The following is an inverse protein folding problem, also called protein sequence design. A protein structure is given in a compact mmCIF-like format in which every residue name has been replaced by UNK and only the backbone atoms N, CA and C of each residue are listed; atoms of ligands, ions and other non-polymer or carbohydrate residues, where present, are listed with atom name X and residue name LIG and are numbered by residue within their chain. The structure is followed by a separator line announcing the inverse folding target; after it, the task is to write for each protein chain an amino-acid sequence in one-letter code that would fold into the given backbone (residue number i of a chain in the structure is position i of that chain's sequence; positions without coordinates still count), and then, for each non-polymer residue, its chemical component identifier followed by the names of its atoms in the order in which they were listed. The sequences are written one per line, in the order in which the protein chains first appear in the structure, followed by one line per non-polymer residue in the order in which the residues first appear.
data_IF_646013324507
#
_entry.id   IF_646013324507
#
_cell.length_a   1.000
_cell.length_b   1.000
_cell.length_c   1.000
_cell.angle_alpha   90.00
_cell.angle_beta   90.00
_cell.angle_gamma   90.00
#
_symmetry.space_group_name_H-M   'P 1'
#
loop_
_entity.id
_entity.type
_entity.pdbx_description
1 polymer ?
#
# COMPACT_ATOMS: atom_id res chain seq x y z
N UNK A 1 2.37 -21.01 4.82
CA UNK A 1 2.28 -19.91 4.20
C UNK A 1 1.21 -18.97 4.06
N UNK A 2 0.84 -18.01 4.39
CA UNK A 2 -0.39 -17.00 4.17
C UNK A 2 -1.05 -17.13 2.69
N UNK A 3 -2.16 -16.59 2.52
CA UNK A 3 -2.77 -16.54 1.12
C UNK A 3 -2.78 -15.35 0.74
N UNK A 4 -2.72 -14.74 -0.36
CA UNK A 4 -2.93 -13.33 -0.60
C UNK A 4 -3.67 -13.22 -1.83
N UNK A 5 -4.93 -12.21 -1.89
CA UNK A 5 -5.97 -11.78 -2.64
C UNK A 5 -5.43 -10.42 -2.79
N UNK A 6 -4.99 -10.25 -4.36
CA UNK A 6 -4.46 -9.03 -4.98
C UNK A 6 -6.05 -8.71 -5.87
N UNK A 7 -6.17 -7.17 -5.55
CA UNK A 7 -7.01 -6.13 -6.16
C UNK A 7 -6.36 -5.39 -6.84
N UNK A 8 -6.16 -5.14 -8.17
CA UNK A 8 -5.95 -4.35 -8.83
C UNK A 8 -6.80 -3.15 -9.69
N UNK A 9 -6.93 -2.07 -9.48
CA UNK A 9 -7.62 -1.35 -10.43
C UNK A 9 -7.47 0.30 -10.43
N UNK A 10 -8.08 1.00 -11.16
CA UNK A 10 -7.70 2.44 -11.29
C UNK A 10 -8.46 3.16 -10.23
N UNK A 11 -7.39 4.39 -9.88
CA UNK A 11 -7.74 5.39 -8.44
C UNK A 11 -9.16 5.55 -8.74
N UNK A 12 -10.21 5.21 -7.63
CA UNK A 12 -11.38 5.60 -7.37
C UNK A 12 -12.54 4.37 -8.22
N UNK A 13 -12.20 3.19 -8.47
CA UNK A 13 -12.78 2.46 -8.92
C UNK A 13 -14.10 1.32 -7.51
N UNK A 14 -13.43 2.16 -6.66
CA UNK A 14 -13.89 1.16 -5.05
C UNK A 14 -13.03 0.12 -4.45
N UNK A 15 -11.91 -0.02 -5.17
CA UNK A 15 -11.16 -1.20 -4.99
C UNK A 15 -10.77 -1.20 -3.75
N UNK A 16 -10.86 0.06 -2.89
CA UNK A 16 -10.11 -0.11 -1.16
C UNK A 16 -11.13 -0.49 -0.67
N UNK A 17 -12.75 0.20 -1.15
CA UNK A 17 -13.95 -0.32 -0.62
C UNK A 17 -13.92 -1.84 -0.51
N UNK A 18 -13.84 -2.52 -1.39
CA UNK A 18 -14.25 -3.68 -1.46
C UNK A 18 -13.23 -4.60 -0.82
N UNK A 19 -11.91 -4.25 -1.01
CA UNK A 19 -10.66 -4.43 -0.09
C UNK A 19 -11.14 -4.78 1.16
N UNK A 20 -11.41 -3.69 2.11
CA UNK A 20 -12.30 -3.65 3.77
C UNK A 20 -12.68 -4.07 4.03
N UNK A 21 -13.98 -4.74 3.09
CA UNK A 21 -15.13 -5.26 3.09
C UNK A 21 -14.85 -7.01 3.23
N UNK A 22 -13.43 -7.17 2.32
CA UNK A 22 -13.36 -8.82 2.24
C UNK A 22 -12.08 -9.14 3.11
N UNK A 23 -11.24 -7.97 3.70
CA UNK A 23 -10.50 -7.99 5.04
C UNK A 23 -11.16 -8.37 6.11
N UNK A 24 -12.29 -7.61 6.16
CA UNK A 24 -12.97 -7.69 7.33
C UNK A 24 -14.36 -9.23 7.29
N UNK A 25 -14.74 -9.70 6.45
CA UNK A 25 -15.79 -10.98 6.21
C UNK A 25 -14.34 -12.21 6.21
N UNK A 26 -13.13 -11.86 5.98
CA UNK A 26 -12.31 -13.32 5.92
C UNK A 26 -11.38 -13.27 7.27
N UNK A 27 -11.61 -12.01 7.93
CA UNK A 27 -10.66 -11.52 9.28
C UNK A 27 -9.00 -11.80 8.56
N UNK A 28 -8.86 -11.41 7.73
CA UNK A 28 -7.42 -11.18 7.02
C UNK A 28 -6.75 -10.09 7.33
N UNK A 29 -5.16 -9.81 7.11
CA UNK A 29 -4.60 -8.21 7.00
C UNK A 29 -5.07 -7.62 5.66
N UNK A 30 -5.11 -6.30 6.08
CA UNK A 30 -4.89 -5.57 4.78
C UNK A 30 -4.01 -4.61 4.59
N UNK A 31 -3.43 -4.41 2.98
CA UNK A 31 -2.18 -4.01 3.15
C UNK A 31 -3.30 -2.88 1.65
N UNK A 32 -2.97 -1.29 2.40
CA UNK A 32 -3.07 -0.47 0.93
C UNK A 32 -1.95 0.18 0.49
N UNK A 33 -1.60 -0.69 -0.88
CA UNK A 33 -0.47 0.00 -1.30
C UNK A 33 -0.17 1.24 -1.33
N UNK A 34 -1.31 2.34 -2.08
CA UNK A 34 -1.00 3.36 -2.12
C UNK A 34 -0.84 4.24 -1.18
N UNK A 35 -1.77 3.77 0.51
CA UNK A 35 -0.99 4.65 1.69
C UNK A 35 0.30 4.08 2.10
N UNK A 36 1.00 2.84 1.35
CA UNK A 36 2.37 3.04 1.53
C UNK A 36 3.03 3.94 1.07
N UNK A 37 3.14 4.13 -0.55
CA UNK A 37 3.78 5.14 -1.23
C UNK A 37 3.43 6.58 -0.62
N UNK A 38 1.89 7.11 -0.01
CA UNK A 38 1.86 8.17 0.84
C UNK A 38 2.83 8.61 1.75
N UNK A 39 2.87 7.44 2.83
CA UNK A 39 3.74 7.41 4.06
C UNK A 39 5.04 7.64 3.66
N UNK A 40 5.48 6.91 2.81
CA UNK A 40 6.81 7.22 1.98
C UNK A 40 6.87 8.77 1.68
N UNK A 41 6.08 9.65 1.31
CA UNK A 41 5.95 10.68 0.64
C UNK A 41 5.87 11.49 1.26
N UNK A 42 5.18 11.06 2.63
CA UNK A 42 4.95 12.28 3.59
C UNK A 42 6.49 12.24 4.20
N UNK A 43 6.57 11.15 4.51
CA UNK A 43 8.33 10.40 5.45
C UNK A 43 9.82 12.02 4.49
N UNK A 44 9.18 11.73 3.31
CA UNK A 44 9.93 12.45 2.58
C UNK A 44 10.19 13.98 2.91
N UNK A 45 8.98 14.07 3.45
CA UNK A 45 8.64 15.88 3.38
C UNK A 45 9.03 15.97 4.39
N UNK A 46 8.53 15.23 5.46
CA UNK A 46 9.09 15.98 6.98
C UNK A 46 10.56 15.98 7.55
N UNK A 47 11.29 14.61 6.76
CA UNK A 47 12.86 14.56 6.54
C UNK A 47 13.77 15.18 5.70
N UNK A 48 12.85 16.38 4.80
CA UNK A 48 13.24 17.31 3.69
C UNK A 48 14.06 16.60 2.97
N UNK A 49 13.49 15.41 2.48
CA UNK A 49 14.28 14.77 1.60
C UNK A 49 13.62 15.21 -0.28
N UNK A 50 14.46 15.31 -0.71
CA UNK A 50 13.98 15.65 -2.19
C UNK A 50 13.42 14.39 -2.92
N UNK A 51 11.88 14.33 -3.10
CA UNK A 51 11.13 13.63 -3.43
C UNK A 51 11.07 13.58 -5.18
N UNK A 52 12.13 14.23 -5.69
CA UNK A 52 12.30 14.23 -6.93
C UNK A 52 13.71 13.10 -7.28
N UNK A 53 14.77 12.91 -6.12
CA UNK A 53 15.64 12.35 -6.25
C UNK A 53 15.80 10.59 -5.68
N UNK A 54 15.53 9.88 -6.63
CA UNK A 54 15.40 8.61 -6.19
C UNK A 54 16.64 7.69 -5.63
N UNK A 55 18.16 8.39 -5.44
CA UNK A 55 19.05 7.95 -4.46
C UNK A 55 18.69 8.59 -3.47
N UNK A 56 17.99 9.41 -2.90
CA UNK A 56 17.69 9.86 -1.79
C UNK A 56 16.50 8.98 -1.23
N UNK A 57 15.45 8.76 -1.96
CA UNK A 57 14.39 8.10 -1.22
C UNK A 57 14.42 6.67 -1.00
N UNK A 58 15.48 5.98 -1.76
CA UNK A 58 15.92 4.38 -1.99
C UNK A 58 15.98 4.28 -0.43
N UNK A 59 17.05 4.75 0.17
CA UNK A 59 17.20 4.52 1.84
C UNK A 59 16.14 4.73 2.63
N UNK A 60 15.65 5.84 2.27
CA UNK A 60 14.18 5.97 3.06
C UNK A 60 13.33 5.14 3.05
N UNK A 61 12.75 4.72 2.01
CA UNK A 61 11.91 3.70 1.48
C UNK A 61 12.11 2.26 2.20
N UNK A 62 13.92 1.96 2.30
CA UNK A 62 14.23 0.95 2.67
C UNK A 62 14.21 1.00 4.21
N UNK A 63 14.16 1.76 5.02
CA UNK A 63 14.21 2.31 6.41
C UNK A 63 12.74 2.78 6.91
N UNK A 64 11.98 2.95 6.22
CA UNK A 64 10.21 3.40 6.56
C UNK A 64 9.70 2.82 7.51
N UNK A 65 9.89 3.84 8.62
CA UNK A 65 9.23 2.66 10.33
C UNK A 65 7.60 3.17 10.09
N UNK A 66 6.90 2.16 9.13
CA UNK A 66 5.34 2.41 9.22
C UNK A 66 4.81 0.97 9.64
N UNK A 67 3.65 1.08 10.31
CA UNK A 67 2.47 -0.22 10.87
C UNK A 67 1.54 0.86 10.01
N UNK A 68 0.63 -0.29 9.62
CA UNK A 68 -1.09 -0.86 9.65
C UNK A 68 -1.46 -1.27 10.37
N UNK A 69 -2.32 -0.82 11.16
CA UNK A 69 -3.18 -0.89 12.21
C UNK A 69 -4.93 -1.40 11.39
N UNK A 70 -5.59 -2.18 11.84
CA UNK A 70 -6.60 -2.73 11.57
C UNK A 70 -7.51 -2.38 13.00
N UNK A 71 -8.45 -1.62 12.94
CA UNK A 71 -9.62 -1.06 14.34
C UNK A 71 -10.58 -1.06 14.09
N UNK A 72 -11.40 -1.78 14.43
CA UNK A 72 -13.34 -2.03 14.42
C UNK A 72 -13.37 -1.56 12.89
N UNK A 73 -12.79 -1.89 11.90
CA UNK A 73 -13.26 -1.50 10.30
C UNK A 73 -12.27 -0.28 10.08
N UNK A 74 -11.37 0.67 10.61
CA UNK A 74 -11.00 1.85 10.44
C UNK A 74 -9.28 1.09 10.37
N UNK A 75 -9.02 1.75 8.89
CA UNK A 75 -6.87 1.60 9.20
C UNK A 75 -6.62 2.75 9.81
N UNK A 76 -5.82 2.64 10.67
CA UNK A 76 -4.43 3.82 11.42
C UNK A 76 -3.49 3.67 10.42
N UNK A 77 -3.02 4.57 10.29
CA UNK A 77 -1.22 4.67 10.14
C UNK A 77 -0.29 5.35 10.69
N UNK A 78 0.80 4.36 10.97
CA UNK A 78 1.23 5.17 11.84
C UNK A 78 2.81 4.75 11.23
N UNK A 79 3.40 6.71 11.19
CA UNK A 79 5.09 6.76 10.85
C UNK A 79 5.58 7.13 11.87
N UNK A 80 6.53 6.18 12.22
CA UNK A 80 7.88 6.69 13.16
C UNK A 80 6.78 6.97 14.74
N UNK A 81 5.62 5.92 14.97
CA UNK A 81 5.02 6.34 16.09
C UNK A 81 4.06 7.04 16.04
N UNK A 82 4.38 7.84 15.13
CA UNK A 82 2.79 9.28 14.95
C UNK A 82 1.20 8.33 14.04
N UNK A 83 0.19 9.26 14.49
CA UNK A 83 -0.72 8.74 13.47
C UNK A 83 -0.76 9.56 12.39
N UNK A 84 -0.68 9.23 11.04
CA UNK A 84 -0.58 10.19 10.48
C UNK A 84 -1.26 9.65 9.41
N UNK A 85 -3.07 8.94 9.71
CA UNK A 85 -4.24 8.42 9.13
C UNK A 85 -4.50 9.55 7.88
N UNK A 86 -4.68 10.94 8.77
CA UNK A 86 -5.29 12.06 7.92
C UNK A 86 -4.48 12.67 6.80
N UNK A 87 -3.24 13.12 7.17
CA UNK A 87 -1.75 13.19 6.62
C UNK A 87 -1.97 13.24 5.05
N UNK A 88 -1.71 11.89 5.14
CA UNK A 88 -1.23 11.04 4.35
C UNK A 88 -2.56 10.87 3.14
N UNK A 89 -4.00 11.77 3.09
CA UNK A 89 -4.82 12.07 2.69
C UNK A 89 -5.03 13.30 2.18
N UNK A 90 -4.25 13.97 2.01
CA UNK A 90 -4.00 15.58 1.70
C UNK A 90 -3.80 15.42 0.45
N UNK A 91 -3.91 16.56 -0.09
CA UNK A 91 -3.35 16.32 -1.89
C UNK A 91 -2.11 16.77 -2.52
N UNK A 92 -1.36 17.48 -1.51
CA UNK A 92 0.10 17.57 -1.32
C UNK A 92 1.13 16.33 -0.95
N UNK A 93 0.45 15.10 -0.02
CA UNK A 93 1.06 14.04 -0.15
C UNK A 93 0.72 13.18 -1.14
N UNK A 94 -0.80 13.33 -2.05
CA UNK A 94 -0.72 12.28 -2.91
C UNK A 94 -0.10 12.58 -3.82
N UNK A 95 -0.14 14.06 -4.57
CA UNK A 95 0.98 14.65 -5.52
C UNK A 95 2.53 14.32 -5.35
N UNK A 96 2.74 14.04 -4.19
CA UNK A 96 4.32 13.47 -3.62
C UNK A 96 4.10 12.11 -4.21
N UNK A 97 3.56 11.56 -3.55
CA UNK A 97 3.33 9.98 -3.83
C UNK A 97 3.34 9.03 -5.03
N UNK A 98 2.74 10.51 -5.74
CA UNK A 98 2.85 10.07 -7.67
C UNK A 98 4.58 10.21 -7.66
N UNK A 99 5.03 11.16 -7.68
CA UNK A 99 6.58 11.67 -7.72
C UNK A 99 7.15 10.24 -7.58
N UNK A 100 7.06 10.02 -6.12
CA UNK A 100 7.88 9.02 -5.55
C UNK A 100 7.50 7.51 -6.19
N UNK A 101 6.57 7.12 -6.72
CA UNK A 101 5.54 6.00 -7.07
C UNK A 101 6.58 5.47 -8.42
N UNK A 102 7.43 6.72 -9.40
CA UNK A 102 7.61 6.94 -10.65
C UNK A 102 8.59 6.13 -10.55
N UNK A 103 9.21 6.16 -9.68
CA UNK A 103 11.23 4.92 -9.83
C UNK A 103 10.82 4.10 -9.13
N UNK A 104 11.71 3.31 -10.26
CA UNK A 104 11.16 1.64 -9.99
C UNK A 104 12.32 1.15 -8.95
N UNK A 105 13.42 1.76 -8.69
CA UNK A 105 14.11 1.54 -7.22
C UNK A 105 13.72 1.58 -5.78
N UNK A 106 12.74 2.57 -5.80
CA UNK A 106 12.13 3.26 -4.96
C UNK A 106 10.47 2.04 -4.69
N UNK A 107 9.88 1.67 -6.06
CA UNK A 107 8.76 0.63 -5.75
C UNK A 107 9.68 -0.76 -5.34
N UNK A 108 10.75 -1.06 -5.66
CA UNK A 108 11.60 -2.52 -5.51
C UNK A 108 11.48 -2.14 -3.76
N UNK A 109 12.27 -1.29 -3.27
CA UNK A 109 12.18 -1.41 -1.53
C UNK A 109 11.36 -1.12 -1.16
N UNK A 110 10.06 -0.46 -1.44
CA UNK A 110 8.66 -0.91 -1.10
C UNK A 110 8.17 -2.15 -1.22
N UNK A 111 8.55 -2.90 -2.28
CA UNK A 111 7.84 -4.04 -2.39
C UNK A 111 8.38 -5.56 -1.47
N UNK A 112 9.69 -5.33 -0.60
CA UNK A 112 10.17 -5.69 0.14
C UNK A 112 9.34 -5.81 1.45
N UNK A 113 9.38 -4.77 1.69
CA UNK A 113 8.29 -4.07 2.74
C UNK A 113 6.48 -4.86 2.88
N UNK A 114 6.13 -4.96 1.93
CA UNK A 114 4.80 -4.88 1.46
C UNK A 114 4.65 -7.26 1.40
N UNK A 115 5.45 -7.46 1.18
CA UNK A 115 5.80 -8.78 1.44
C UNK A 115 5.93 -9.10 2.85
N UNK A 116 6.41 -8.25 3.79
CA UNK A 116 6.27 -8.85 5.23
C UNK A 116 4.96 -8.53 6.15
N UNK A 117 4.38 -7.85 5.17
CA UNK A 117 2.50 -8.25 5.62
C UNK A 117 1.74 -9.27 5.13
N UNK A 118 2.49 -9.95 4.86
CA UNK A 118 2.17 -11.70 4.12
C UNK A 118 2.45 -12.22 5.22
N UNK A 119 1.14 -12.16 6.58
CA UNK A 119 0.87 -13.06 7.70
C UNK A 119 -0.66 -14.43 7.74
N UNK A 120 -0.40 -14.66 8.33
CA UNK A 120 -1.53 -15.57 8.71
C UNK A 120 -3.03 -14.74 9.24
N UNK A 121 -3.64 -15.01 9.56
CA UNK A 121 -4.56 -16.19 8.21
C UNK A 121 -4.55 -15.93 6.88
N UNK A 122 -4.12 -14.53 6.24
CA UNK A 122 -3.53 -14.52 4.91
C UNK A 122 -3.76 -12.45 4.59
N UNK A 123 -3.57 -12.10 3.33
CA UNK A 123 -3.29 -11.04 3.13
C UNK A 123 -4.46 -10.30 1.78
N UNK A 124 -5.19 -9.62 2.01
CA UNK A 124 -6.15 -8.36 0.95
C UNK A 124 -4.92 -7.45 0.76
N UNK A 125 -4.64 -7.31 -0.85
CA UNK A 125 -3.44 -6.38 -1.43
C UNK A 125 -4.16 -5.09 -2.22
N UNK A 126 -4.47 -4.19 -2.09
CA UNK A 126 -5.02 -2.79 -2.95
C UNK A 126 -4.25 -2.31 -3.83
N UNK A 127 -4.21 -2.06 -5.21
CA UNK A 127 -3.44 -1.45 -5.81
C UNK A 127 -3.23 -1.44 -7.01
N UNK A 128 -1.96 -1.38 -7.65
CA UNK A 128 -2.54 -0.66 -9.36
C UNK A 128 -0.82 -1.96 -9.61
N UNK A 129 -0.45 -2.41 -9.13
CA UNK A 129 0.52 -3.53 -9.37
C UNK A 129 1.12 -4.76 -8.30
N UNK A 130 -0.12 -4.53 -7.85
CA UNK A 130 0.03 -5.97 -6.74
C UNK A 130 0.50 -7.39 -6.83
N UNK A 131 0.36 -7.39 -8.30
CA UNK A 131 0.95 -8.69 -8.71
C UNK A 131 2.37 -9.23 -8.24
N UNK A 132 2.83 -7.83 -8.33
CA UNK A 132 4.11 -8.30 -7.86
C UNK A 132 4.69 -8.48 -6.17
N UNK A 133 3.59 -8.21 -5.29
CA UNK A 133 4.02 -8.91 -4.35
C UNK A 133 3.13 -10.34 -4.04
N UNK A 134 2.81 -10.93 -5.21
CA UNK A 134 3.04 -12.68 -4.95
C UNK A 134 4.36 -13.08 -4.75
N UNK A 135 4.13 -14.17 -4.77
CA UNK A 135 5.50 -15.21 -4.54
C UNK A 135 5.27 -16.20 -5.81
N UNK A 136 5.67 -16.47 -6.67
CA UNK A 136 5.60 -16.91 -7.93
C UNK A 136 5.61 -18.80 -7.63
N UNK A 137 6.31 -18.97 -6.51
CA UNK A 137 6.64 -20.43 -6.29
C UNK A 137 5.29 -21.05 -5.28
N UNK A 138 4.70 -19.87 -4.72
CA UNK A 138 3.39 -20.43 -3.90
C UNK A 138 2.10 -21.36 -4.54
N UNK A 139 2.06 -22.32 -4.13
CA UNK A 139 0.89 -23.35 -4.64
C UNK A 139 -0.80 -22.69 -4.34
N UNK A 140 -0.94 -22.16 -3.48
CA UNK A 140 -1.98 -22.16 -2.78
C UNK A 140 -2.34 -20.60 -3.01
N UNK A 141 -1.53 -19.91 -3.77
CA UNK A 141 -2.43 -18.30 -4.16
C UNK A 141 -3.45 -18.12 -5.54
N UNK A 142 -5.11 -18.08 -4.61
CA UNK A 142 -6.07 -17.79 -5.28
C UNK A 142 -6.01 -16.58 -6.15
N UNK A 143 -6.73 -15.99 -7.05
CA UNK A 143 -6.82 -15.57 -8.34
C UNK A 143 -7.07 -13.81 -7.98
N UNK A 144 -6.29 -13.30 -9.00
CA UNK A 144 -6.37 -12.01 -9.12
C UNK A 144 -7.70 -11.70 -9.75
N UNK A 145 -8.55 -11.08 -9.31
CA UNK A 145 -9.97 -10.68 -9.47
C UNK A 145 -9.66 -8.90 -9.82
N UNK A 146 -9.41 -8.51 -11.43
CA UNK A 146 -8.92 -7.56 -12.32
C UNK A 146 -10.54 -6.63 -11.63
N UNK A 147 -10.87 -5.78 -11.63
CA UNK A 147 -12.20 -5.39 -11.29
C UNK A 147 -11.80 -4.16 -12.18
N UNK A 148 -12.36 -4.16 -12.86
CA UNK A 148 -12.20 -3.04 -13.59
C UNK A 148 -13.65 -2.07 -13.62
N UNK A 149 -13.75 -1.46 -12.85
CA UNK A 149 -15.18 -0.82 -12.57
C UNK A 149 -14.93 0.85 -13.01
N UNK A 150 -15.60 0.85 -14.41
CA UNK A 150 -15.80 2.06 -14.90
C UNK A 150 -15.95 2.81 -13.52
N UNK A 151 -15.24 3.93 -13.85
CA UNK A 151 -15.33 5.29 -12.57
C UNK A 151 -16.52 6.01 -13.04
N UNK A 152 -17.25 6.45 -12.06
CA UNK A 152 -18.21 7.47 -12.16
C UNK A 152 -18.04 7.72 -10.56
N UNK A 153 -17.58 8.95 -10.77
CA UNK A 153 -17.20 9.76 -9.40
C UNK A 153 -18.73 9.80 -8.74
N UNK A 154 -18.71 9.73 -7.05
CA UNK A 154 -18.96 10.37 -6.17
C UNK A 154 -18.48 10.42 -4.62
#
# INVERSE_FOLDING_TARGET
IAAVITIDGPGGAGTCTLCKAMAEALQWHLLDSGAIYRVLALAALHHHVDVASEDALVPLASHLDVRFVSTNGNLEVILEGEDVSGEIRTQEVANAASQVAAFPRVREALLRRQRAFRELPGLIADGRDMGMCRDPDAPSQTKLARYAAECSCR
#
